data_IF_506832533040
#
_entry.id   IF_506832533040
#
_cell.length_a   1.000
_cell.length_b   1.000
_cell.length_c   1.000
_cell.angle_alpha   90.00
_cell.angle_beta   90.00
_cell.angle_gamma   90.00
#
_symmetry.space_group_name_H-M   'P 1'
#
loop_
_entity.id
_entity.type
_entity.pdbx_description
1 polymer ?
#
# COMPACT_ATOMS: atom_id res chain seq x y z
N UNK A 1 2.62 0.14 27.41
CA UNK A 1 2.99 1.30 26.29
C UNK A 1 4.01 2.44 27.07
N UNK A 2 4.55 3.43 26.20
CA UNK A 2 5.19 4.35 27.29
C UNK A 2 4.12 5.08 27.49
N UNK A 3 4.95 5.92 28.69
CA UNK A 3 3.76 7.09 29.49
C UNK A 3 3.00 8.04 27.95
N UNK A 4 4.02 8.46 27.03
CA UNK A 4 3.43 9.49 26.23
C UNK A 4 2.34 9.04 25.26
N UNK A 5 2.58 7.85 24.92
CA UNK A 5 1.97 7.30 23.83
C UNK A 5 0.23 6.44 24.89
N UNK A 6 0.24 5.96 26.25
CA UNK A 6 -0.99 5.49 27.15
C UNK A 6 -1.59 6.98 27.32
N UNK A 7 -1.00 8.52 27.20
CA UNK A 7 -1.77 9.46 27.42
C UNK A 7 -1.93 10.08 26.12
N UNK A 8 -1.54 10.07 25.11
CA UNK A 8 -2.74 9.89 23.70
C UNK A 8 -3.91 9.19 23.28
N UNK A 9 -3.51 7.77 24.36
CA UNK A 9 -4.43 6.69 23.83
C UNK A 9 -5.97 7.16 25.03
N UNK A 10 -5.83 7.33 25.95
CA UNK A 10 -6.50 8.26 26.68
C UNK A 10 -7.08 9.13 26.31
N UNK A 11 -6.65 10.40 25.97
CA UNK A 11 -7.38 11.88 25.31
C UNK A 11 -8.20 11.42 23.96
N UNK A 12 -7.78 10.39 23.58
CA UNK A 12 -8.50 10.17 22.10
C UNK A 12 -10.14 9.12 22.56
N UNK A 13 -9.62 8.31 23.55
CA UNK A 13 -10.94 7.46 24.13
C UNK A 13 -11.68 8.34 25.11
N UNK A 14 -11.38 9.39 25.80
CA UNK A 14 -11.78 10.22 26.22
C UNK A 14 -12.74 10.70 24.81
N UNK A 15 -12.48 11.38 24.12
CA UNK A 15 -12.92 11.94 23.09
C UNK A 15 -14.08 11.60 22.11
N UNK A 16 -14.47 9.85 22.73
CA UNK A 16 -15.61 9.17 22.39
C UNK A 16 -17.07 9.69 22.74
N UNK A 17 -17.62 10.02 21.56
CA UNK A 17 -19.22 10.32 21.97
C UNK A 17 -20.00 9.15 22.03
N UNK A 18 -19.67 7.86 22.16
CA UNK A 18 -20.56 6.72 22.18
C UNK A 18 -21.21 6.41 20.81
N UNK A 19 -21.31 6.70 19.67
CA UNK A 19 -22.17 6.53 17.99
C UNK A 19 -22.16 5.11 17.34
N UNK A 20 -21.25 4.56 18.02
CA UNK A 20 -20.71 3.10 17.08
C UNK A 20 -21.07 3.21 15.65
N UNK A 21 -20.50 4.81 15.31
CA UNK A 21 -20.50 4.45 13.50
C UNK A 21 -18.95 3.58 13.24
N UNK A 22 -17.67 3.84 14.05
CA UNK A 22 -16.84 2.99 13.66
C UNK A 22 -17.09 1.31 14.13
N UNK A 23 -18.27 0.51 14.90
CA UNK A 23 -18.49 -0.74 14.86
C UNK A 23 -19.37 -0.99 12.96
N UNK A 24 -20.09 -0.56 13.10
CA UNK A 24 -20.93 -0.07 11.21
C UNK A 24 -19.86 -1.11 10.58
N UNK A 25 -18.68 0.22 10.32
CA UNK A 25 -17.67 0.37 9.45
C UNK A 25 -16.53 -0.91 9.31
N UNK A 26 -16.39 -0.87 10.46
CA UNK A 26 -15.40 -2.08 10.63
C UNK A 26 -14.85 -3.43 9.90
N UNK A 27 -14.17 -3.90 8.96
CA UNK A 27 -14.31 -4.96 7.81
C UNK A 27 -13.80 -6.29 8.78
N UNK A 28 -12.71 -5.59 9.97
CA UNK A 28 -12.40 -6.82 10.83
C UNK A 28 -13.61 -7.46 11.68
N UNK A 29 -14.40 -6.76 12.62
CA UNK A 29 -15.64 -6.47 13.08
C UNK A 29 -16.90 -7.57 12.19
N UNK A 30 -17.13 -7.20 11.49
CA UNK A 30 -17.80 -8.15 10.15
C UNK A 30 -17.61 -9.34 10.54
N UNK A 31 -15.98 -9.58 10.04
CA UNK A 31 -15.40 -10.96 9.68
C UNK A 31 -14.98 -11.80 11.46
N UNK A 32 -15.48 -11.37 12.08
CA UNK A 32 -15.94 -11.99 13.78
C UNK A 32 -13.77 -11.34 14.16
N UNK A 33 -13.68 -10.25 13.47
CA UNK A 33 -12.27 -9.84 14.36
C UNK A 33 -12.41 -8.24 15.70
N UNK A 34 -11.75 -8.27 15.21
CA UNK A 34 -11.57 -6.24 16.75
C UNK A 34 -13.05 -5.68 16.47
N UNK A 35 -13.37 -5.65 17.44
CA UNK A 35 -14.53 -4.77 17.77
C UNK A 35 -13.98 -3.08 18.08
N UNK A 36 -14.17 -2.38 17.08
CA UNK A 36 -13.53 -1.09 17.59
C UNK A 36 -14.27 0.08 18.60
N UNK A 37 -15.60 -0.40 18.83
CA UNK A 37 -16.65 0.58 19.84
C UNK A 37 -15.78 -0.38 20.93
N UNK A 38 -15.64 -1.23 21.34
CA UNK A 38 -15.74 -2.05 22.69
C UNK A 38 -14.20 -1.37 23.16
N UNK A 39 -13.01 -1.70 21.99
CA UNK A 39 -11.91 -1.07 22.10
C UNK A 39 -11.95 0.30 22.92
N UNK A 40 -12.56 1.30 22.36
CA UNK A 40 -12.69 2.65 22.38
C UNK A 40 -13.27 3.04 23.94
N UNK A 41 -13.23 2.03 24.55
CA UNK A 41 -14.26 2.27 25.74
C UNK A 41 -13.81 1.17 26.81
N UNK A 42 -12.08 0.93 26.29
CA UNK A 42 -11.40 0.54 27.23
C UNK A 42 -11.35 -0.92 27.86
N UNK A 43 -12.42 -1.92 27.07
CA UNK A 43 -12.60 -3.17 26.76
C UNK A 43 -11.75 -3.87 25.89
N UNK A 44 -11.64 -5.79 26.39
CA UNK A 44 -10.65 -6.03 25.13
C UNK A 44 -10.77 -5.60 23.87
N UNK A 45 -11.94 -5.98 23.38
CA UNK A 45 -12.75 -6.08 22.23
C UNK A 45 -11.28 -7.02 20.99
N UNK A 46 -11.49 -7.83 21.13
CA UNK A 46 -10.14 -8.40 20.18
C UNK A 46 -9.56 -7.37 19.32
N UNK A 47 -8.54 -6.64 20.16
CA UNK A 47 -7.94 -5.43 19.45
C UNK A 47 -6.64 -5.80 18.80
N UNK A 48 -6.19 -7.13 19.00
CA UNK A 48 -5.10 -8.41 18.44
C UNK A 48 -5.60 -8.02 16.73
N UNK A 49 -6.79 -8.53 16.94
CA UNK A 49 -7.23 -8.76 14.96
C UNK A 49 -7.54 -7.58 14.37
N UNK A 50 -7.46 -6.02 15.30
CA UNK A 50 -7.18 -5.08 14.24
C UNK A 50 -6.91 -5.35 12.84
N UNK A 51 -6.56 -4.82 11.71
CA UNK A 51 -6.14 -5.06 10.52
C UNK A 51 -5.89 -3.93 10.89
N UNK A 52 -5.65 -2.27 11.00
CA UNK A 52 -5.17 -1.36 11.03
C UNK A 52 -5.73 -0.17 9.93
N UNK A 53 -6.61 -0.36 8.73
CA UNK A 53 -7.33 0.14 7.65
C UNK A 53 -7.78 1.41 7.97
N UNK A 54 -8.02 1.74 9.01
CA UNK A 54 -8.44 3.03 9.71
C UNK A 54 -10.21 3.77 9.20
N UNK A 55 -11.09 2.55 8.77
CA UNK A 55 -12.56 2.78 8.77
C UNK A 55 -13.31 3.57 9.72
N UNK A 56 -12.87 2.67 10.75
CA UNK A 56 -13.43 3.43 11.91
C UNK A 56 -13.00 4.64 11.91
N UNK A 57 -11.67 5.78 11.80
CA UNK A 57 -11.26 7.03 12.00
C UNK A 57 -12.08 7.58 10.97
N UNK A 58 -12.32 7.34 9.48
CA UNK A 58 -12.86 7.78 8.51
C UNK A 58 -14.91 8.36 9.19
N UNK A 59 -15.08 7.36 9.61
CA UNK A 59 -16.48 7.41 10.33
C UNK A 59 -16.43 7.97 11.21
N UNK A 60 -15.52 8.71 12.03
CA UNK A 60 -15.90 9.15 13.22
C UNK A 60 -15.26 10.35 13.29
N UNK A 61 -16.51 11.00 14.04
CA UNK A 61 -16.89 12.61 14.13
C UNK A 61 -15.91 13.35 14.87
N UNK A 62 -15.18 12.78 16.09
CA UNK A 62 -14.87 13.25 17.01
C UNK A 62 -13.62 13.14 17.57
N UNK A 63 -12.88 11.77 17.27
CA UNK A 63 -11.39 11.58 17.25
C UNK A 63 -10.86 10.42 16.73
N UNK A 64 -9.77 9.59 16.74
CA UNK A 64 -9.15 9.34 15.95
C UNK A 64 -9.32 7.37 16.24
N UNK A 65 -10.15 6.87 16.00
CA UNK A 65 -9.75 5.26 16.59
C UNK A 65 -8.97 4.36 16.06
N UNK A 66 -8.38 4.60 14.67
CA UNK A 66 -7.16 4.21 14.27
C UNK A 66 -6.12 4.05 15.08
N UNK A 67 -5.80 5.18 15.69
CA UNK A 67 -4.52 5.61 16.46
C UNK A 67 -4.50 4.50 17.43
N UNK A 68 -5.64 5.01 18.63
CA UNK A 68 -6.49 4.09 19.75
C UNK A 68 -5.75 2.11 19.50
N UNK A 69 -6.83 2.06 18.11
CA UNK A 69 -5.96 0.46 17.78
C UNK A 69 -4.82 0.30 17.19
N UNK A 70 -3.85 1.23 16.90
CA UNK A 70 -2.56 0.92 16.36
C UNK A 70 -1.73 0.57 17.48
N UNK A 71 -2.17 1.16 18.68
CA UNK A 71 -1.08 1.56 19.76
C UNK A 71 -2.04 0.30 20.93
N UNK A 72 -3.36 0.53 21.16
CA UNK A 72 -3.65 -0.64 22.05
C UNK A 72 -3.19 -2.37 20.87
N UNK A 73 -3.15 -1.92 20.02
CA UNK A 73 -2.92 -3.25 19.24
C UNK A 73 -1.12 -3.65 19.77
N UNK A 74 -0.52 -2.79 19.71
CA UNK A 74 1.20 -2.86 19.63
C UNK A 74 1.26 -2.98 21.53
N UNK A 75 0.72 -2.23 22.15
CA UNK A 75 0.31 -2.71 23.43
C UNK A 75 0.11 -4.37 23.66
N UNK A 76 -1.04 -4.95 23.11
CA UNK A 76 -1.25 -6.54 23.63
C UNK A 76 -0.72 -7.23 23.04
N UNK A 77 -0.20 -6.94 21.95
CA UNK A 77 0.95 -7.99 21.24
C UNK A 77 2.27 -8.16 21.79
N UNK A 78 2.73 -6.93 23.06
CA UNK A 78 4.32 -6.53 23.19
C UNK A 78 5.32 -6.46 22.24
N UNK A 79 5.02 -5.90 21.33
CA UNK A 79 5.80 -5.97 19.81
C UNK A 79 7.29 -5.33 20.53
N UNK A 80 8.55 -5.48 20.66
CA UNK A 80 9.96 -4.82 20.42
C UNK A 80 10.00 -3.91 18.87
N UNK A 81 10.68 -2.83 19.07
CA UNK A 81 11.21 -2.71 17.93
C UNK A 81 12.46 -3.35 17.19
N UNK A 82 11.91 -3.97 15.88
CA UNK A 82 12.18 -5.31 15.04
C UNK A 82 14.03 -5.03 15.22
N UNK A 83 14.51 -5.88 15.72
CA UNK A 83 16.46 -5.99 15.07
C UNK A 83 16.54 -5.90 13.72
N UNK A 84 15.91 -5.95 12.91
CA UNK A 84 15.68 -5.80 11.40
C UNK A 84 15.84 -3.71 10.91
N UNK A 85 15.08 -3.15 11.40
CA UNK A 85 14.86 -1.89 12.08
C UNK A 85 15.68 -0.87 11.99
N UNK A 86 16.62 -2.07 13.18
CA UNK A 86 17.75 -1.36 14.08
C UNK A 86 18.87 -1.54 12.88
N UNK A 87 18.69 -2.41 12.31
CA UNK A 87 20.26 -3.14 11.36
C UNK A 87 20.05 -2.19 10.48
N UNK A 88 18.94 -2.20 9.53
CA UNK A 88 18.42 -1.92 8.08
C UNK A 88 17.72 -0.65 8.19
N UNK A 89 16.94 0.11 9.33
CA UNK A 89 15.65 0.92 9.09
C UNK A 89 14.43 0.49 8.36
N UNK A 90 14.24 -0.83 7.97
CA UNK A 90 12.87 -1.34 7.73
C UNK A 90 12.80 -2.42 8.83
N UNK A 91 11.30 -2.48 9.09
CA UNK A 91 11.28 -3.62 9.79
C UNK A 91 11.06 -5.28 9.05
N UNK A 92 11.50 -4.90 8.09
CA UNK A 92 11.94 -6.69 6.84
C UNK A 92 13.53 -6.22 6.32
N UNK A 93 14.13 -7.06 6.75
CA UNK A 93 15.50 -7.22 5.61
C UNK A 93 15.18 -6.77 4.47
N UNK A 94 16.28 -6.19 3.73
CA UNK A 94 16.50 -6.46 2.36
C UNK A 94 16.63 -7.27 1.59
N UNK A 95 15.78 -7.40 0.19
CA UNK A 95 15.70 -8.80 -0.12
C UNK A 95 17.62 -9.09 -1.09
N UNK A 96 17.81 -10.14 -1.37
CA UNK A 96 18.87 -10.22 -2.11
C UNK A 96 19.08 -9.43 -3.49
N UNK A 97 20.27 -8.90 -3.23
CA UNK A 97 20.07 -8.02 -4.89
C UNK A 97 20.24 -8.54 -6.04
N UNK A 98 20.09 -10.24 -6.32
CA UNK A 98 20.04 -10.86 -7.27
C UNK A 98 18.59 -10.88 -8.24
N UNK A 99 18.18 -10.19 -7.37
CA UNK A 99 16.59 -9.62 -7.90
C UNK A 99 16.69 -8.99 -9.29
N UNK A 100 18.05 -8.25 -9.35
CA UNK A 100 17.89 -7.28 -10.30
C UNK A 100 18.34 -8.42 -11.79
N UNK A 101 19.10 -9.47 -11.44
CA UNK A 101 19.65 -10.14 -12.65
C UNK A 101 18.56 -10.65 -13.65
N UNK A 102 18.91 -10.41 -14.90
CA UNK A 102 17.87 -10.49 -16.13
C UNK A 102 17.04 -9.37 -16.22
N UNK A 103 17.13 -8.17 -15.67
CA UNK A 103 16.31 -6.61 -15.58
C UNK A 103 17.37 -6.07 -16.39
N UNK A 104 16.47 -4.96 -17.33
CA UNK A 104 17.29 -4.00 -18.27
C UNK A 104 17.99 -2.87 -17.22
N UNK A 105 18.79 -2.15 -17.23
CA UNK A 105 19.08 -1.23 -16.87
C UNK A 105 18.32 -0.07 -16.67
N UNK A 106 17.76 0.82 -15.75
CA UNK A 106 17.16 2.14 -15.56
C UNK A 106 17.64 2.78 -15.47
N UNK A 107 18.16 4.23 -16.33
CA UNK A 107 19.15 5.30 -15.59
C UNK A 107 18.22 6.24 -14.71
N UNK A 108 19.09 5.98 -13.21
CA UNK A 108 18.26 6.86 -12.71
C UNK A 108 18.55 8.80 -12.76
N UNK A 109 17.46 8.97 -12.54
CA UNK A 109 16.67 10.29 -12.57
C UNK A 109 17.12 11.80 -11.85
N UNK A 110 16.21 13.03 -12.00
CA UNK A 110 16.37 14.16 -11.08
C UNK A 110 15.37 14.81 -10.85
N UNK A 111 14.63 14.09 -11.54
CA UNK A 111 13.09 14.62 -11.42
C UNK A 111 12.29 14.79 -10.08
N UNK A 112 12.83 13.69 -9.04
CA UNK A 112 12.05 13.14 -8.01
C UNK A 112 12.66 11.96 -7.18
N UNK A 113 12.12 11.70 -6.08
CA UNK A 113 12.75 10.50 -4.91
C UNK A 113 11.44 9.74 -4.69
N UNK A 114 12.28 8.56 -4.89
CA UNK A 114 11.54 7.33 -4.91
C UNK A 114 11.79 6.61 -3.02
N UNK A 115 10.31 6.55 -2.62
CA UNK A 115 10.35 5.95 -1.02
C UNK A 115 9.81 4.84 -1.66
N UNK A 116 10.49 3.58 -1.42
CA UNK A 116 10.40 2.48 -1.92
C UNK A 116 9.04 1.51 -0.49
N UNK A 117 9.69 1.80 0.32
CA UNK A 117 8.93 1.28 1.80
C UNK A 117 9.66 -0.04 2.12
N UNK A 118 9.27 -0.37 3.23
CA UNK A 118 9.45 -1.71 3.83
C UNK A 118 9.23 -2.85 2.65
N UNK A 119 8.25 -2.90 2.33
CA UNK A 119 7.46 -4.83 1.87
C UNK A 119 8.38 -4.62 0.05
N UNK A 120 8.65 -3.58 -0.44
CA UNK A 120 9.14 -3.35 -1.76
C UNK A 120 10.87 -4.05 -1.52
N UNK A 121 11.30 -3.06 -0.26
CA UNK A 121 12.47 -3.79 -0.12
C UNK A 121 13.03 -5.17 0.50
N UNK A 122 11.67 -5.67 0.88
CA UNK A 122 11.75 -6.55 1.63
C UNK A 122 11.31 -8.19 0.73
N UNK A 123 10.52 -7.87 0.09
CA UNK A 123 9.54 -9.37 -0.67
C UNK A 123 8.89 -8.58 -1.94
N UNK A 124 8.74 -7.51 -2.26
CA UNK A 124 8.52 -7.27 -3.47
C UNK A 124 9.44 -6.04 -4.35
N UNK A 125 10.97 -6.33 -4.51
CA UNK A 125 12.26 -5.69 -4.86
C UNK A 125 12.12 -5.23 -6.51
N UNK A 126 11.33 -6.20 -6.91
CA UNK A 126 11.46 -5.72 -8.69
C UNK A 126 10.29 -4.24 -8.95
N UNK A 127 9.16 -4.33 -7.77
CA UNK A 127 8.26 -3.08 -8.04
C UNK A 127 9.34 -1.84 -8.13
N UNK A 128 10.30 -1.83 -7.54
CA UNK A 128 11.48 -0.23 -7.59
C UNK A 128 11.60 -0.43 -9.34
N UNK A 129 12.22 -1.50 -9.87
CA UNK A 129 12.69 -1.53 -11.11
C UNK A 129 10.89 -1.12 -12.31
N UNK A 130 9.94 -1.56 -11.84
CA UNK A 130 8.50 -1.07 -12.55
C UNK A 130 8.19 0.51 -12.51
N UNK A 131 8.58 0.97 -11.05
CA UNK A 131 8.52 2.24 -10.80
C UNK A 131 9.04 3.17 -11.88
N UNK A 132 10.59 3.22 -11.93
CA UNK A 132 11.58 3.89 -12.73
C UNK A 132 10.74 3.42 -14.27
N UNK A 133 10.35 1.98 -14.83
CA UNK A 133 10.15 1.95 -15.99
C UNK A 133 8.52 3.12 -16.30
N UNK A 134 7.89 2.89 -15.52
CA UNK A 134 6.22 3.52 -15.82
C UNK A 134 6.81 5.08 -15.91
N UNK A 135 7.87 5.75 -14.54
CA UNK A 135 8.22 7.39 -14.91
C UNK A 135 9.16 6.94 -16.17
N UNK A 136 9.34 7.06 -16.15
CA UNK A 136 10.32 6.74 -17.13
C UNK A 136 9.53 6.63 -18.83
N UNK A 137 8.76 6.00 -18.97
CA UNK A 137 7.79 5.90 -20.43
C UNK A 137 6.93 7.07 -19.83
N UNK A 138 7.06 8.32 -18.44
CA UNK A 138 6.17 9.29 -18.82
C UNK A 138 6.72 10.56 -19.10
N UNK A 139 8.20 10.41 -19.27
CA UNK A 139 9.44 10.68 -19.36
C UNK A 139 9.96 12.08 -17.87
N UNK A 140 9.66 11.25 -17.29
CA UNK A 140 10.12 11.78 -15.70
C UNK A 140 11.39 10.83 -14.96
N UNK A 141 12.04 11.18 -14.44
CA UNK A 141 13.50 10.65 -14.26
C UNK A 141 13.20 10.90 -12.47
N UNK A 142 13.25 9.21 -11.91
CA UNK A 142 13.30 8.83 -10.69
C UNK A 142 14.48 8.45 -10.13
N UNK A 143 14.70 8.63 -8.64
CA UNK A 143 16.14 8.00 -8.05
C UNK A 143 15.18 7.69 -6.62
N UNK A 144 16.24 6.40 -6.20
CA UNK A 144 15.31 6.21 -4.57
C UNK A 144 16.09 7.09 -3.65
N UNK A 145 15.61 7.76 -2.64
CA UNK A 145 16.30 8.37 -1.88
C UNK A 145 17.49 7.90 -1.08
N UNK A 146 18.61 8.30 -0.75
CA UNK A 146 19.77 7.72 -0.17
C UNK A 146 19.18 7.60 1.77
N UNK A 147 19.60 6.74 1.88
CA UNK A 147 19.12 6.35 3.21
C UNK A 147 17.50 6.03 3.69
N UNK A 148 16.80 5.53 2.39
CA UNK A 148 15.27 5.65 2.50
C UNK A 148 15.30 4.99 3.90
N UNK A 149 14.01 4.83 4.70
CA UNK A 149 13.93 4.23 5.88
C UNK A 149 11.94 3.50 5.61
N UNK A 150 11.46 2.77 6.60
CA UNK A 150 10.44 2.94 6.87
C UNK A 150 9.66 3.71 6.91
N UNK A 151 8.05 3.64 6.85
CA UNK A 151 7.74 4.73 6.97
C UNK A 151 7.07 5.43 8.56
N UNK A 152 7.16 4.44 9.39
CA UNK A 152 7.25 3.91 10.47
C UNK A 152 5.70 3.73 10.77
N UNK A 153 4.60 3.21 9.83
CA UNK A 153 3.90 2.58 9.81
C UNK A 153 3.63 1.53 10.81
N UNK A 154 4.47 0.33 10.18
CA UNK A 154 4.16 -1.00 11.27
C UNK A 154 3.99 -1.17 12.86
N UNK A 155 3.21 -2.07 12.88
CA UNK A 155 2.70 -2.28 14.69
C UNK A 155 3.83 -2.71 15.51
N UNK A 156 4.63 -2.87 15.36
CA UNK A 156 5.98 -3.00 16.17
C UNK A 156 6.58 -1.88 16.29
N UNK A 157 6.59 -0.74 15.29
CA UNK A 157 7.50 0.44 15.61
C UNK A 157 6.04 1.54 16.23
N UNK A 158 5.47 1.05 17.04
CA UNK A 158 4.12 1.75 18.07
C UNK A 158 4.98 1.76 19.04
N UNK A 159 5.72 0.65 19.98
CA UNK A 159 6.55 0.70 20.88
C UNK A 159 7.37 1.93 21.04
N UNK A 160 7.55 2.31 20.02
CA UNK A 160 8.49 3.82 20.11
C UNK A 160 7.65 5.12 20.40
N UNK A 161 7.64 6.12 20.44
CA UNK A 161 7.23 7.42 20.98
C UNK A 161 6.57 7.84 19.55
N UNK A 162 5.88 8.80 18.95
CA UNK A 162 5.70 9.44 17.86
C UNK A 162 6.54 10.24 17.68
N UNK A 163 7.28 11.40 18.60
CA UNK A 163 8.40 12.01 18.64
C UNK A 163 9.61 11.33 17.57
N UNK A 164 10.39 10.14 18.03
CA UNK A 164 10.76 9.26 17.87
C UNK A 164 10.61 9.14 16.11
N UNK A 165 8.96 8.54 16.26
CA UNK A 165 8.78 7.92 14.70
C UNK A 165 8.73 9.48 13.43
N UNK A 166 8.37 10.35 13.93
CA UNK A 166 8.62 11.50 12.95
C UNK A 166 10.13 12.32 13.11
N UNK A 167 10.92 12.00 14.27
CA UNK A 167 11.93 12.05 13.72
C UNK A 167 12.85 11.42 12.63
N UNK A 168 12.01 9.92 12.31
CA UNK A 168 12.77 9.34 11.03
C UNK A 168 12.12 9.97 10.15
N UNK A 169 10.80 10.27 9.98
CA UNK A 169 9.87 10.90 8.49
C UNK A 169 10.74 12.03 8.53
N UNK A 170 11.04 12.89 9.25
CA UNK A 170 11.47 14.54 9.04
C UNK A 170 13.34 14.57 8.81
N UNK A 171 13.67 13.61 8.88
CA UNK A 171 15.11 12.90 8.44
C UNK A 171 15.05 12.62 6.73
N UNK A 172 14.25 11.54 6.39
CA UNK A 172 13.81 12.01 5.01
C UNK A 172 13.40 12.92 3.90
N UNK A 173 12.49 13.26 5.03
CA UNK A 173 12.23 14.68 4.09
C UNK A 173 13.25 15.84 4.18
N UNK A 174 13.82 16.04 4.77
CA UNK A 174 15.42 16.72 4.96
C UNK A 174 16.18 16.49 3.82
N UNK A 175 16.53 14.88 3.79
CA UNK A 175 17.10 14.00 2.39
C UNK A 175 16.67 14.84 0.89
N UNK A 176 15.43 14.59 0.99
CA UNK A 176 14.73 15.39 -0.12
C UNK A 176 15.20 16.15 -0.97
N UNK A 177 15.94 17.42 0.34
CA UNK A 177 16.12 18.90 -0.34
C UNK A 177 15.25 19.72 -0.99
N UNK A 178 14.04 19.85 -0.97
CA UNK A 178 13.19 20.19 -1.48
C UNK A 178 12.33 19.59 -2.81
N UNK A 179 13.22 18.53 -3.24
CA UNK A 179 12.92 17.75 -4.32
C UNK A 179 11.38 16.74 -3.97
N UNK A 180 10.50 16.71 -5.03
CA UNK A 180 9.36 16.41 -4.54
C UNK A 180 9.58 14.44 -4.67
N UNK A 181 8.76 13.68 -3.79
CA UNK A 181 9.11 12.46 -3.29
C UNK A 181 7.69 11.85 -3.87
N UNK A 182 7.73 10.21 -4.21
CA UNK A 182 6.96 9.86 -4.52
C UNK A 182 6.82 8.53 -3.71
N UNK A 183 5.49 7.54 -3.43
CA UNK A 183 5.97 6.31 -2.38
C UNK A 183 4.72 5.38 -3.53
N UNK A 184 5.12 4.57 -3.36
CA UNK A 184 4.39 3.37 -3.83
C UNK A 184 3.32 2.37 -3.36
N UNK A 185 2.96 2.96 -2.12
CA UNK A 185 2.30 2.66 -0.78
C UNK A 185 1.39 3.07 -0.12
N UNK A 186 0.35 3.10 -0.34
CA UNK A 186 -1.28 3.79 0.54
C UNK A 186 -0.98 4.11 1.43
N UNK A 187 -0.30 3.12 2.43
CA UNK A 187 -0.31 3.22 4.10
C UNK A 187 1.03 3.92 4.47
N UNK A 188 1.95 3.89 3.42
CA UNK A 188 3.52 5.15 3.26
C UNK A 188 3.01 6.29 3.31
N UNK A 189 2.19 6.72 2.29
CA UNK A 189 1.38 7.44 1.87
C UNK A 189 0.85 8.44 3.13
N UNK A 190 0.00 7.58 3.89
CA UNK A 190 -0.65 7.94 4.86
C UNK A 190 -0.29 8.37 6.42
N UNK A 191 0.71 7.46 6.68
CA UNK A 191 1.64 7.80 7.59
C UNK A 191 2.63 8.65 7.57
N UNK A 192 3.02 9.07 6.54
CA UNK A 192 3.87 10.29 5.77
C UNK A 192 3.39 11.78 6.54
N UNK A 193 1.82 11.71 5.95
CA UNK A 193 1.10 12.90 5.94
C UNK A 193 0.70 13.02 7.15
N UNK A 194 0.17 11.63 8.08
CA UNK A 194 0.01 12.24 9.64
C UNK A 194 1.39 12.72 10.48
N UNK A 195 2.39 12.82 10.00
CA UNK A 195 3.70 13.23 10.45
C UNK A 195 4.48 14.56 9.62
N UNK A 196 2.94 14.52 8.80
CA UNK A 196 3.82 16.54 8.18
C UNK A 196 4.83 16.55 7.15
N UNK A 197 4.27 14.98 6.65
CA UNK A 197 5.34 14.95 5.29
C UNK A 197 4.84 14.65 3.98
N UNK A 198 4.95 15.38 3.41
CA UNK A 198 4.26 15.36 1.90
C UNK A 198 5.09 14.57 0.96
N UNK A 199 4.60 13.29 0.93
CA UNK A 199 5.24 12.19 0.44
C UNK A 199 3.75 11.15 -0.68
N UNK A 200 3.52 11.87 -1.32
CA UNK A 200 1.89 11.35 -2.34
C UNK A 200 1.93 10.28 -3.15
N UNK A 201 1.12 8.98 -2.92
CA UNK A 201 0.87 8.03 -3.77
C UNK A 201 0.95 8.06 -5.31
N UNK A 202 1.91 7.17 -5.23
CA UNK A 202 2.16 7.25 -7.16
C UNK A 202 1.16 7.35 -8.07
N UNK A 203 -0.64 6.69 -7.74
CA UNK A 203 -1.44 7.10 -8.26
C UNK A 203 -1.54 8.55 -8.59
N UNK A 204 -1.48 9.80 -7.51
CA UNK A 204 -1.75 11.37 -7.61
C UNK A 204 -0.86 11.88 -8.35
N UNK A 205 0.52 10.90 -8.60
CA UNK A 205 1.75 11.62 -9.57
C UNK A 205 1.29 11.48 -10.69
N UNK A 206 1.07 9.97 -11.23
CA UNK A 206 0.80 9.63 -12.28
C UNK A 206 -0.48 10.09 -12.84
N UNK A 207 -1.18 10.18 -11.86
CA UNK A 207 -2.15 10.86 -12.87
C UNK A 207 -2.53 13.02 -13.47
N UNK A 208 -1.03 13.45 -12.73
CA UNK A 208 -0.38 14.44 -13.64
C UNK A 208 -0.07 14.06 -14.97
N UNK A 209 0.07 12.92 -15.75
CA UNK A 209 0.68 12.51 -16.66
C UNK A 209 -0.02 11.47 -17.28
N UNK A 210 -1.22 11.37 -17.48
CA UNK A 210 -2.56 10.89 -17.92
C UNK A 210 -2.43 10.83 -19.75
N UNK A 211 -2.01 12.37 -20.24
CA UNK A 211 -2.18 12.61 -21.69
C UNK A 211 -0.46 12.46 -22.11
N UNK A 212 0.58 11.64 -21.38
CA UNK A 212 1.46 10.98 -21.69
C UNK A 212 1.22 9.50 -21.92
N UNK A 213 0.72 8.75 -20.49
CA UNK A 213 -0.10 7.39 -20.41
C UNK A 213 -1.09 7.02 -21.90
N UNK A 214 -1.90 8.10 -21.86
CA UNK A 214 -2.64 7.83 -23.27
C UNK A 214 -2.17 7.69 -24.47
N UNK A 215 -0.76 7.76 -24.14
CA UNK A 215 0.03 7.89 -25.72
C UNK A 215 1.10 6.26 -25.91
N UNK A 216 0.87 5.69 -24.43
CA UNK A 216 2.03 4.40 -24.81
C UNK A 216 0.97 3.57 -25.77
N UNK A 217 2.13 2.82 -25.59
CA UNK A 217 1.07 1.05 -26.79
C UNK A 217 0.25 0.92 -26.24
N UNK A 218 -0.70 0.96 -24.82
CA UNK A 218 -1.61 0.45 -24.26
C UNK A 218 -2.16 -0.65 -23.81
N UNK A 219 -3.13 -0.91 -23.03
CA UNK A 219 -3.58 -2.64 -22.56
C UNK A 219 -5.28 -2.71 -23.16
N UNK A 220 -5.30 -2.25 -24.24
CA UNK A 220 -6.85 -2.61 -24.85
C UNK A 220 -7.72 -3.87 -24.44
N UNK A 221 -8.15 -4.42 -24.09
CA UNK A 221 -9.37 -5.61 -23.71
C UNK A 221 -8.84 -6.04 -22.46
N UNK A 222 -7.51 -5.88 -21.73
CA UNK A 222 -7.60 -5.97 -20.97
C UNK A 222 -8.26 -5.33 -19.30
N UNK A 223 -9.05 -6.45 -18.88
CA UNK A 223 -10.33 -6.14 -18.01
C UNK A 223 -9.62 -5.98 -16.83
N UNK A 224 -9.63 -4.98 -15.79
CA UNK A 224 -9.28 -5.14 -14.27
C UNK A 224 -10.06 -4.70 -13.42
N UNK A 225 -9.86 -5.41 -12.12
CA UNK A 225 -10.56 -5.31 -11.08
C UNK A 225 -9.53 -3.89 -10.52
N UNK A 226 -10.13 -3.13 -9.19
CA UNK A 226 -9.30 -1.66 -8.61
C UNK A 226 -9.39 -2.52 -7.56
N UNK A 227 -8.36 -2.29 -7.00
CA UNK A 227 -7.73 -2.60 -5.10
C UNK A 227 -6.56 -1.21 -4.95
N UNK A 228 -7.05 -0.35 -4.77
CA UNK A 228 -6.16 1.07 -4.48
C UNK A 228 -5.54 1.31 -3.11
N UNK A 229 -6.31 -0.13 -2.27
CA UNK A 229 -6.15 0.06 -1.16
C UNK A 229 -6.70 0.73 -0.01
N UNK A 230 -7.12 0.47 1.08
CA UNK A 230 -7.52 0.73 2.36
C UNK A 230 -7.05 2.40 2.54
N UNK A 231 -6.08 2.61 2.20
CA UNK A 231 -5.46 4.21 2.96
C UNK A 231 -5.71 5.14 1.52
N UNK A 232 -5.55 4.79 0.40
CA UNK A 232 -5.75 5.25 -1.17
C UNK A 232 -7.25 5.22 -1.89
N UNK A 233 -8.28 5.26 -0.96
CA UNK A 233 -9.50 5.13 -1.42
C UNK A 233 -9.81 6.48 -1.57
N UNK A 234 -9.30 7.56 -0.85
CA UNK A 234 -9.06 9.07 -1.19
C UNK A 234 -8.85 9.36 -2.40
N UNK A 235 -7.81 8.97 -3.06
CA UNK A 235 -6.82 8.88 -4.27
C UNK A 235 -7.60 7.73 -5.19
N UNK A 236 -8.88 7.61 -5.21
CA UNK A 236 -9.70 6.44 -6.18
C UNK A 236 -9.72 6.65 -7.49
N UNK A 237 -10.24 8.25 -7.75
CA UNK A 237 -10.29 9.11 -9.03
C UNK A 237 -9.16 9.06 -9.26
N UNK A 238 -7.71 9.44 -8.91
CA UNK A 238 -6.89 9.43 -9.80
C UNK A 238 -5.77 7.96 -10.35
N UNK A 239 -6.03 6.82 -8.80
CA UNK A 239 -5.49 5.70 -9.54
C UNK A 239 -6.69 5.01 -10.65
N UNK A 240 -7.90 4.75 -11.09
CA UNK A 240 -8.66 4.55 -11.84
C UNK A 240 -8.71 5.55 -13.51
N UNK A 241 -8.13 6.93 -12.60
CA UNK A 241 -7.87 7.94 -14.33
C UNK A 241 -6.43 7.02 -15.36
N UNK A 242 -5.54 6.96 -13.98
CA UNK A 242 -4.21 6.36 -14.34
C UNK A 242 -4.57 5.12 -14.82
N UNK A 243 -5.14 4.12 -14.28
CA UNK A 243 -5.40 2.71 -15.17
C UNK A 243 -6.54 3.15 -16.36
N UNK A 244 -7.51 3.82 -17.05
CA UNK A 244 -8.05 4.07 -17.92
C UNK A 244 -6.66 4.30 -18.60
N UNK A 245 -5.85 4.98 -18.37
CA UNK A 245 -5.21 5.66 -19.42
C UNK A 245 -4.27 5.05 -19.84
N UNK A 246 -4.03 4.22 -19.22
CA UNK A 246 -3.45 3.00 -19.46
C UNK A 246 -3.76 2.24 -21.36
N UNK A 247 -4.93 2.08 -21.34
CA UNK A 247 -6.19 1.85 -22.51
C UNK A 247 -6.25 0.23 -21.39
N UNK A 248 -6.70 -0.18 -20.26
CA UNK A 248 -7.10 -0.95 -19.61
C UNK A 248 -8.47 -0.83 -18.90
N UNK A 249 -9.56 -1.59 -19.12
CA UNK A 249 -10.99 -1.41 -19.10
C UNK A 249 -11.35 -1.89 -17.95
N UNK A 250 -11.46 -0.84 -16.63
CA UNK A 250 -11.83 -1.10 -15.37
C UNK A 250 -13.21 -2.12 -15.06
N UNK A 251 -13.07 -3.40 -15.05
CA UNK A 251 -14.65 -3.89 -14.32
C UNK A 251 -15.48 -3.24 -13.05
N UNK A 252 -16.13 -3.19 -12.54
CA UNK A 252 -16.87 -2.52 -11.44
C UNK A 252 -16.48 -3.83 -10.19
N UNK A 253 -16.03 -3.25 -9.27
CA UNK A 253 -16.19 -4.33 -8.24
C UNK A 253 -16.01 -3.88 -7.07
N UNK A 254 -16.57 -4.51 -5.59
CA UNK A 254 -16.31 -3.88 -4.17
C UNK A 254 -15.41 -3.84 -4.32
N UNK A 255 -14.24 -2.60 -4.09
CA UNK A 255 -12.83 -2.90 -3.25
C UNK A 255 -13.18 -3.07 -2.08
N UNK A 256 -11.98 -3.42 -1.73
CA UNK A 256 -12.14 -3.70 -0.12
C UNK A 256 -10.66 -3.84 0.43
N UNK A 257 -10.82 -4.25 1.89
CA UNK A 257 -9.37 -4.77 2.29
C UNK A 257 -8.89 -6.19 2.39
N UNK A 258 -7.25 -5.92 2.03
CA UNK A 258 -7.12 -7.56 1.97
C UNK A 258 -6.80 -8.20 3.38
N UNK A 259 -7.36 -7.79 4.42
CA UNK A 259 -7.57 -8.30 5.69
C UNK A 259 -5.52 -8.37 6.59
N UNK A 260 -4.72 -7.96 5.66
CA UNK A 260 -3.20 -7.73 6.18
C UNK A 260 -3.07 -9.59 6.44
N UNK A 261 -2.06 -9.63 7.54
CA UNK A 261 -1.96 -10.47 8.03
C UNK A 261 -2.60 -11.32 9.53
N UNK A 262 -3.72 -10.71 9.40
CA UNK A 262 -4.91 -11.27 10.91
C UNK A 262 -5.46 -12.43 10.39
N UNK A 263 -4.78 -13.63 11.22
CA UNK A 263 -5.76 -14.87 10.65
C UNK A 263 -6.61 -15.07 10.78
N UNK A 264 -7.95 -15.60 10.16
CA UNK A 264 -9.27 -15.82 9.96
C UNK A 264 -9.77 -14.39 8.99
N UNK A 265 -9.90 -13.36 9.67
CA UNK A 265 -10.39 -12.10 9.06
C UNK A 265 -9.17 -12.40 7.08
N UNK A 266 -8.08 -11.99 7.42
CA UNK A 266 -7.64 -12.65 6.10
C UNK A 266 -7.86 -12.86 5.28
N UNK A 267 -8.20 -14.45 5.77
CA UNK A 267 -8.61 -16.00 4.83
C UNK A 267 -10.62 -15.55 4.45
N UNK A 268 -11.26 -15.24 5.01
CA UNK A 268 -12.31 -14.70 4.73
C UNK A 268 -12.24 -13.47 3.84
N UNK A 269 -11.81 -12.33 4.34
CA UNK A 269 -11.72 -10.85 3.28
C UNK A 269 -10.85 -11.19 2.05
N UNK A 270 -9.90 -12.20 2.19
CA UNK A 270 -9.33 -12.72 0.38
C UNK A 270 -10.09 -13.56 -0.45
N UNK A 271 -10.98 -14.42 0.32
CA UNK A 271 -12.16 -15.17 -0.39
C UNK A 271 -12.95 -14.06 -0.98
N UNK A 272 -13.17 -13.05 -0.02
CA UNK A 272 -14.38 -11.98 -1.06
C UNK A 272 -14.03 -11.31 -1.95
N UNK A 273 -12.85 -11.11 -1.80
CA UNK A 273 -12.16 -10.22 -2.68
C UNK A 273 -12.16 -10.87 -4.25
N UNK A 274 -11.49 -12.10 -3.97
CA UNK A 274 -11.09 -12.88 -5.50
C UNK A 274 -12.32 -13.19 -5.77
N UNK A 275 -13.68 -13.34 -4.98
CA UNK A 275 -15.44 -13.25 -5.59
C UNK A 275 -15.46 -12.18 -6.46
N UNK A 276 -15.77 -11.29 -5.53
CA UNK A 276 -15.59 -9.38 -6.33
C UNK A 276 -14.75 -9.20 -7.61
N UNK A 277 -13.95 -9.94 -7.98
CA UNK A 277 -12.98 -10.11 -8.70
C UNK A 277 -13.19 -10.92 -9.86
N UNK A 278 -13.76 -11.94 -9.89
CA UNK A 278 -14.22 -13.25 -10.58
C UNK A 278 -14.22 -12.46 -12.27
N UNK A 279 -14.72 -11.27 -12.45
CA UNK A 279 -15.14 -11.28 -14.25
C UNK A 279 -14.01 -10.62 -14.51
N UNK A 280 -12.88 -9.85 -13.74
CA UNK A 280 -11.35 -9.56 -14.34
C UNK A 280 -10.20 -10.62 -14.66
N UNK A 281 -9.55 -10.07 -15.60
CA UNK A 281 -8.35 -10.95 -16.37
C UNK A 281 -7.38 -10.81 -15.07
N UNK A 282 -7.24 -9.41 -14.52
CA UNK A 282 -6.31 -9.22 -13.63
C UNK A 282 -6.69 -8.09 -12.65
N UNK A 283 -6.20 -8.29 -11.32
CA UNK A 283 -6.31 -6.83 -10.13
C UNK A 283 -5.19 -5.92 -10.04
N UNK A 284 -5.58 -4.56 -10.17
CA UNK A 284 -4.51 -3.04 -10.26
C UNK A 284 -4.39 -3.23 -8.75
N UNK A 285 -3.34 -3.22 -7.97
CA UNK A 285 -3.13 -3.02 -6.67
C UNK A 285 -2.19 -1.89 -6.55
N UNK A 286 -2.87 -0.95 -5.46
CA UNK A 286 -2.33 0.36 -5.37
C UNK A 286 -1.62 0.05 -3.76
N UNK A 287 -1.00 -1.08 -3.41
CA UNK A 287 -0.43 -1.52 -2.74
C UNK A 287 0.31 -2.47 -2.26
N UNK A 288 1.84 -2.47 -2.01
CA UNK A 288 2.89 -3.82 -1.98
C UNK A 288 2.20 -4.53 -1.79
N UNK A 289 1.63 -4.29 0.26
CA UNK A 289 1.66 -5.40 0.71
C UNK A 289 0.00 -6.10 0.46
N UNK A 290 -0.76 -5.24 -0.24
CA UNK A 290 -2.05 -5.93 -0.57
C UNK A 290 -1.48 -7.24 -2.02
N UNK A 291 -1.03 -6.52 -2.84
CA UNK A 291 -0.41 -7.25 -3.70
C UNK A 291 0.16 -8.59 -3.43
N UNK A 292 1.21 -8.96 -2.14
CA UNK A 292 1.76 -10.06 -1.37
C UNK A 292 0.29 -11.01 -1.12
N UNK A 293 -0.43 -10.92 -0.31
CA UNK A 293 -1.86 -11.53 -0.22
C UNK A 293 -2.56 -11.95 -1.42
N UNK A 294 -3.20 -11.08 -2.47
CA UNK A 294 -3.74 -11.13 -3.55
C UNK A 294 -2.80 -12.29 -4.06
N UNK A 295 -1.64 -12.35 -4.46
CA UNK A 295 -1.20 -13.05 -5.33
C UNK A 295 -0.54 -14.57 -4.97
N UNK A 296 -0.41 -14.92 -3.38
CA UNK A 296 -0.78 -16.02 -2.44
C UNK A 296 -1.96 -16.36 -2.45
N UNK A 297 -2.92 -16.31 -3.41
CA UNK A 297 -4.05 -16.40 -3.49
C UNK A 297 -4.01 -18.02 -4.30
N UNK A 298 -4.12 -19.01 -3.68
CA UNK A 298 -3.50 -20.49 -4.46
C UNK A 298 -4.60 -20.85 -5.96
N UNK A 299 -5.07 -19.98 -7.28
CA UNK A 299 -5.91 -19.91 -8.18
C UNK A 299 -6.46 -18.67 -8.36
N UNK A 300 -6.07 -17.61 -7.67
CA UNK A 300 -7.04 -16.78 -7.69
C UNK A 300 -6.66 -16.04 -9.04
N UNK A 301 -7.14 -14.44 -8.75
CA UNK A 301 -6.85 -13.63 -10.03
C UNK A 301 -5.65 -13.12 -9.87
N UNK A 302 -4.54 -13.13 -11.45
CA UNK A 302 -3.25 -12.94 -11.36
C UNK A 302 -4.01 -10.72 -11.00
N UNK A 303 -2.46 -10.68 -10.11
CA UNK A 303 -2.24 -9.46 -9.35
C UNK A 303 -1.18 -8.60 -9.62
N UNK A 304 -1.07 -7.12 -10.22
CA UNK A 304 -0.40 -6.21 -10.80
C UNK A 304 -0.52 -5.38 -9.93
N UNK A 305 0.82 -4.33 -9.60
CA UNK A 305 0.86 -3.18 -9.01
C UNK A 305 0.62 -2.07 -9.79
N UNK A 306 0.20 -0.68 -9.84
CA UNK A 306 -0.15 0.57 -10.76
C UNK A 306 0.80 0.94 -11.36
N UNK A 307 2.13 0.73 -10.92
CA UNK A 307 3.53 1.03 -11.82
C UNK A 307 3.56 -0.11 -12.73
N UNK A 308 3.31 -1.36 -12.18
CA UNK A 308 3.93 -2.81 -13.36
C UNK A 308 2.58 -2.29 -14.47
N UNK A 309 1.83 -1.73 -14.17
CA UNK A 309 0.70 -2.01 -15.41
C UNK A 309 1.16 -1.04 -16.20
N UNK A 310 1.34 0.28 -15.57
CA UNK A 310 2.13 1.27 -16.34
C UNK A 310 3.14 1.10 -17.72
N UNK A 311 4.02 0.58 -16.96
CA UNK A 311 5.37 -0.21 -17.17
C UNK A 311 5.04 -1.10 -18.60
N UNK A 312 3.95 -2.11 -18.24
CA UNK A 312 3.03 -3.23 -19.39
C UNK A 312 2.36 -1.92 -20.79
N UNK A 313 1.96 -1.18 -20.45
CA UNK A 313 1.27 -0.35 -21.16
C UNK A 313 2.61 0.05 -22.14
N UNK A 314 3.43 0.55 -21.25
CA UNK A 314 4.59 0.90 -22.59
C UNK A 314 5.50 0.20 -23.16
N UNK A 315 4.89 -1.55 -23.10
CA UNK A 315 5.55 -3.15 -23.49
C UNK A 315 6.56 -3.36 -22.99
N UNK A 316 6.82 -3.23 -21.35
CA UNK A 316 7.41 -3.76 -20.64
C UNK A 316 6.70 -4.60 -19.64
N UNK A 317 7.01 -6.01 -19.74
CA UNK A 317 6.17 -7.07 -18.93
C UNK A 317 7.37 -7.67 -18.14
N UNK A 318 8.66 -7.08 -17.93
CA UNK A 318 9.87 -7.80 -17.39
C UNK A 318 9.33 -8.57 -15.89
N UNK A 319 8.41 -7.74 -15.55
CA UNK A 319 8.18 -8.01 -13.37
C UNK A 319 7.50 -8.98 -14.13
N UNK A 320 6.82 -10.11 -14.96
CA UNK A 320 5.86 -10.74 -15.12
C UNK A 320 6.49 -11.82 -14.44
N UNK A 321 7.84 -11.96 -14.59
CA UNK A 321 8.79 -13.42 -14.08
C UNK A 321 8.59 -13.67 -12.62
N UNK A 322 8.31 -12.24 -11.76
CA UNK A 322 8.31 -12.48 -10.98
C UNK A 322 6.94 -13.35 -9.93
N UNK A 323 5.36 -12.82 -10.46
CA UNK A 323 4.51 -13.57 -10.18
C UNK A 323 3.95 -14.69 -9.86
N UNK A 324 3.43 -14.94 -9.00
CA UNK A 324 2.91 -16.59 -9.39
C UNK A 324 1.91 -16.80 -9.96
N UNK A 325 1.22 -15.90 -10.68
CA UNK A 325 0.29 -15.61 -11.81
C UNK A 325 -0.35 -15.00 -12.57
N UNK A 326 0.74 -15.47 -13.72
CA UNK A 326 0.58 -14.40 -14.76
C UNK A 326 -0.52 -14.32 -15.42
N UNK A 327 -0.30 -12.86 -16.02
CA UNK A 327 -1.56 -11.86 -16.61
C UNK A 327 -1.51 -12.78 -18.02
N UNK A 328 -2.68 -13.18 -17.73
CA UNK A 328 -3.62 -13.43 -19.39
C UNK A 328 -4.53 -12.42 -20.31
N UNK A 329 -4.16 -11.98 -21.63
CA UNK A 329 -5.11 -11.68 -22.42
C UNK A 329 -5.15 -12.03 -23.69
N UNK A 330 -6.93 -11.93 -24.12
CA UNK A 330 -7.04 -12.32 -25.04
C UNK A 330 -7.32 -11.60 -26.55
N UNK A 331 -6.52 -10.80 -26.29
CA UNK A 331 -6.12 -9.21 -27.21
C UNK A 331 -4.90 -9.80 -27.74
N UNK A 332 -4.40 -9.81 -29.18
CA UNK A 332 -3.27 -10.65 -29.04
C UNK A 332 -2.19 -9.22 -29.59
N UNK A 333 -2.12 -8.42 -29.18
CA UNK A 333 -1.14 -7.62 -29.35
C UNK A 333 -0.92 -7.25 -27.62
N UNK A 334 -1.54 -7.38 -26.62
CA UNK A 334 -1.20 -7.57 -25.18
C UNK A 334 -0.88 -8.92 -24.77
N UNK A 335 -1.60 -10.28 -24.86
CA UNK A 335 -0.57 -11.27 -25.27
C UNK A 335 0.83 -11.10 -25.67
N UNK A 336 1.31 -10.68 -26.96
CA UNK A 336 2.93 -10.58 -27.44
C UNK A 336 3.33 -10.29 -27.09
N UNK A 337 2.68 -9.02 -25.92
CA UNK A 337 3.86 -8.13 -24.64
C UNK A 337 3.82 -9.44 -23.70
N UNK A 338 2.79 -9.92 -23.00
CA UNK A 338 3.28 -10.82 -21.76
C UNK A 338 3.46 -12.12 -22.26
N UNK A 339 4.13 -12.89 -23.48
CA UNK A 339 4.83 -13.60 -23.78
C UNK A 339 5.94 -13.61 -24.07
N UNK A 340 6.91 -12.54 -23.55
CA UNK A 340 8.05 -12.22 -23.84
C UNK A 340 8.89 -12.49 -22.51
#
# INVERSE_FOLDING_TARGET
MNETNAKLVEDLMISCIGCKRCLKACPSYANGGCDPYYVMHGWDGNVKACIGCGKCSEVCPATDPKTVMLHMKAEALGLPVPEAFVKYGYVIPPADPSWKEGLPEIPEGKDMYLLPGCIVNGRLPYLKYATARAFQAVGVGIKELSDNKCCMYPIPLRSMTDVERNSVKYRMRNRMQGREAVTICAGCCNEFARGGVYAPHVSTILARYLERIRKLPGLKGLKVALEPGCSAERFMKDFEAVVRATGAEPVGNRYGCCGKNIPGVKDALMKERQEECADADAIVAGCPNCMVFYDAVPGGKPVIHLTELVALAAGDSETQMYHSLKIRSEDPRVSSMLSK
#
